data_IF_998262027571
#
_entry.id   IF_998262027571
#
_cell.length_a   1.000
_cell.length_b   1.000
_cell.length_c   1.000
_cell.angle_alpha   90.00
_cell.angle_beta   90.00
_cell.angle_gamma   90.00
#
_symmetry.space_group_name_H-M   'P 1'
#
loop_
_entity.id
_entity.type
_entity.pdbx_description
1 polymer ?
#
# COMPACT_ATOMS: atom_id res chain seq x y z
N UNK A 1 -11.53 -19.60 -0.26
CA UNK A 1 -11.48 -18.94 -0.72
C UNK A 1 -10.43 -18.94 -1.11
N UNK A 2 -10.54 -18.38 -2.76
CA UNK A 2 -9.16 -18.58 -3.99
C UNK A 2 -8.37 -17.50 -3.64
N UNK A 3 -7.42 -17.27 -3.58
CA UNK A 3 -6.42 -16.50 -3.38
C UNK A 3 -5.96 -15.66 -4.67
N UNK A 4 -6.23 -14.18 -4.79
CA UNK A 4 -5.87 -13.57 -6.21
C UNK A 4 -4.57 -13.49 -6.06
N UNK A 5 -3.58 -13.70 -6.81
CA UNK A 5 -2.19 -13.62 -6.56
C UNK A 5 -2.37 -12.21 -7.76
N UNK A 6 -2.11 -10.61 -7.44
CA UNK A 6 -1.52 -9.40 -8.42
C UNK A 6 -0.09 -9.58 -8.96
N UNK A 7 -0.01 -9.85 -10.04
CA UNK A 7 1.73 -9.52 -10.49
C UNK A 7 1.55 -7.94 -11.29
N UNK A 8 2.37 -7.46 -11.15
CA UNK A 8 2.48 -6.06 -11.87
C UNK A 8 3.95 -6.03 -12.62
N UNK A 9 4.12 -5.27 -13.54
CA UNK A 9 5.62 -5.16 -14.37
C UNK A 9 6.35 -4.30 -13.21
N UNK A 10 7.44 -4.80 -13.34
CA UNK A 10 8.08 -3.22 -12.80
C UNK A 10 8.29 -1.88 -13.12
N UNK A 11 7.56 -1.97 -14.58
CA UNK A 11 8.02 -0.35 -15.08
C UNK A 11 6.61 0.24 -14.39
N UNK A 12 5.66 -0.48 -13.93
CA UNK A 12 4.66 -0.04 -13.20
C UNK A 12 4.82 0.92 -12.27
N UNK A 13 3.57 1.60 -11.36
CA UNK A 13 3.13 2.17 -9.90
C UNK A 13 2.49 1.26 -9.40
N UNK A 14 2.61 1.00 -8.17
CA UNK A 14 1.34 0.19 -7.58
C UNK A 14 0.73 1.28 -6.89
N UNK A 15 -0.77 0.99 -6.52
CA UNK A 15 -1.54 2.34 -6.18
C UNK A 15 -2.04 1.73 -5.15
N UNK A 16 -2.30 2.04 -3.93
CA UNK A 16 -3.08 1.52 -2.86
C UNK A 16 -4.50 2.40 -2.31
N UNK A 17 -5.10 2.08 -2.16
CA UNK A 17 -6.26 3.06 -1.60
C UNK A 17 -7.00 2.37 -0.26
N UNK A 18 -6.59 3.60 0.66
CA UNK A 18 -6.77 2.85 2.07
C UNK A 18 -8.22 3.58 2.65
N UNK A 19 -9.35 2.96 3.21
CA UNK A 19 -9.93 3.80 4.14
C UNK A 19 -10.33 2.98 5.49
N UNK A 20 -10.45 4.12 6.35
CA UNK A 20 -10.69 3.36 7.39
C UNK A 20 -12.72 3.56 7.76
N UNK A 21 -13.09 2.55 7.99
CA UNK A 21 -14.76 2.67 8.30
C UNK A 21 -14.94 2.06 9.38
N UNK A 22 -15.13 3.09 10.69
CA UNK A 22 -16.07 3.17 11.90
C UNK A 22 -15.03 4.22 12.98
N UNK A 23 -14.48 4.45 12.51
CA UNK A 23 -13.24 5.38 13.20
C UNK A 23 -13.93 6.12 14.10
N UNK A 24 -13.16 6.48 15.09
CA UNK A 24 -13.88 6.46 16.62
C UNK A 24 -13.55 8.62 15.86
N UNK A 25 -14.72 9.21 16.58
CA UNK A 25 -14.42 10.99 16.23
C UNK A 25 -14.72 11.52 17.39
N UNK A 26 -13.77 12.75 17.54
CA UNK A 26 -13.17 13.72 18.51
C UNK A 26 -14.96 14.58 19.17
N UNK A 27 -14.73 14.28 20.36
CA UNK A 27 -16.35 14.89 21.06
C UNK A 27 -16.13 16.35 20.45
N UNK A 28 -15.18 17.12 20.77
CA UNK A 28 -14.90 18.23 19.79
C UNK A 28 -15.65 19.15 18.75
N UNK A 29 -15.10 18.45 17.83
CA UNK A 29 -15.07 18.44 16.49
C UNK A 29 -15.99 17.52 15.60
N UNK A 30 -16.32 16.15 16.44
CA UNK A 30 -17.04 15.29 15.83
C UNK A 30 -16.44 14.79 14.61
N UNK A 31 -15.50 14.84 14.42
CA UNK A 31 -14.37 14.57 12.95
C UNK A 31 -13.47 13.31 13.68
N UNK A 32 -13.13 12.59 12.61
CA UNK A 32 -12.53 11.03 13.17
C UNK A 32 -11.18 12.20 12.84
N UNK A 33 -9.81 11.42 13.31
CA UNK A 33 -8.61 11.75 12.93
C UNK A 33 -7.49 10.32 13.00
N UNK A 34 -7.00 10.51 12.09
CA UNK A 34 -6.37 8.81 11.68
C UNK A 34 -4.86 9.25 11.15
N UNK A 35 -3.96 8.68 11.09
CA UNK A 35 -3.06 8.74 10.31
C UNK A 35 -2.96 7.35 9.68
N UNK A 36 -1.94 7.02 8.41
CA UNK A 36 -1.55 5.53 7.86
C UNK A 36 -0.07 6.13 7.98
N UNK A 37 0.47 4.71 7.93
CA UNK A 37 1.53 3.98 7.25
C UNK A 37 2.05 3.30 6.13
N UNK A 38 2.75 2.71 5.49
CA UNK A 38 3.05 1.61 4.83
C UNK A 38 4.25 1.16 4.89
N UNK A 39 4.98 -0.15 4.59
CA UNK A 39 5.96 -0.41 4.17
C UNK A 39 5.53 -1.81 2.86
N UNK A 40 7.00 -1.76 2.35
CA UNK A 40 7.07 -2.89 1.37
C UNK A 40 7.98 -4.22 1.74
N UNK A 41 7.95 -5.44 1.74
CA UNK A 41 9.31 -6.29 2.02
C UNK A 41 8.98 -6.92 1.31
N UNK A 42 10.31 -7.73 0.68
CA UNK A 42 9.90 -8.62 -0.49
C UNK A 42 10.09 -9.84 0.34
N UNK A 43 10.27 -11.33 -0.60
CA UNK A 43 10.03 -12.48 0.46
C UNK A 43 11.14 -12.55 1.29
N UNK A 44 12.60 -11.87 1.20
CA UNK A 44 13.35 -12.58 2.13
C UNK A 44 13.23 -11.25 3.23
N UNK A 45 12.11 -11.03 3.11
CA UNK A 45 12.08 -9.75 4.53
C UNK A 45 12.55 -8.80 4.55
N UNK A 46 13.44 -8.46 3.41
CA UNK A 46 14.07 -6.96 3.43
C UNK A 46 12.66 -5.93 2.78
N UNK A 47 12.99 -4.90 3.62
CA UNK A 47 11.99 -3.64 3.28
C UNK A 47 12.72 -2.91 2.29
N UNK A 48 12.33 -2.73 0.99
CA UNK A 48 12.49 -2.11 -0.39
C UNK A 48 11.43 -0.80 -0.67
N UNK A 49 10.31 -0.79 0.37
CA UNK A 49 9.87 0.58 0.68
C UNK A 49 8.99 1.17 1.24
N UNK A 50 8.88 2.26 2.15
CA UNK A 50 7.92 2.36 3.08
C UNK A 50 7.75 3.96 3.05
N UNK A 51 6.67 4.77 4.04
CA UNK A 51 6.01 5.72 3.62
C UNK A 51 5.60 5.85 5.29
N UNK A 52 6.12 7.13 5.86
CA UNK A 52 5.54 7.33 7.21
C UNK A 52 4.14 7.64 7.40
N UNK A 53 4.08 7.53 8.54
CA UNK A 53 2.77 7.99 8.95
C UNK A 53 2.38 9.18 8.71
N UNK A 54 1.41 9.41 7.83
CA UNK A 54 0.45 10.65 7.66
C UNK A 54 -0.71 11.19 7.73
N UNK A 55 -1.00 12.22 8.74
CA UNK A 55 -2.65 12.02 8.04
C UNK A 55 -3.38 11.39 6.98
N UNK A 56 -4.51 10.99 7.25
CA UNK A 56 -5.09 10.83 6.24
C UNK A 56 -6.14 11.85 5.94
N UNK A 57 -7.06 11.60 4.52
CA UNK A 57 -7.52 13.25 4.21
C UNK A 57 -9.26 12.19 4.70
N UNK A 58 -9.69 13.33 4.85
CA UNK A 58 -11.31 13.72 5.19
C UNK A 58 -11.95 13.92 4.43
N UNK A 59 -11.56 14.53 2.63
CA UNK A 59 -12.51 14.41 2.04
C UNK A 59 -13.38 13.99 1.59
N UNK A 60 -13.88 13.13 2.07
CA UNK A 60 -14.97 11.90 1.81
C UNK A 60 -15.68 12.23 2.94
N UNK A 61 -15.45 12.69 3.92
CA UNK A 61 -16.26 11.90 5.15
C UNK A 61 -15.55 11.22 6.05
N UNK A 62 -14.61 10.56 5.45
CA UNK A 62 -14.28 9.10 5.84
C UNK A 62 -12.71 9.12 6.03
N UNK A 63 -11.79 8.36 6.81
CA UNK A 63 -10.50 8.98 6.72
C UNK A 63 -9.91 7.63 5.20
N UNK A 64 -8.96 8.25 4.71
CA UNK A 64 -8.67 7.72 3.18
C UNK A 64 -7.14 8.58 2.72
N UNK A 65 -6.44 7.50 2.29
CA UNK A 65 -5.32 7.96 1.75
C UNK A 65 -4.97 6.93 0.04
N UNK A 66 -4.15 8.04 0.23
CA UNK A 66 -3.89 7.06 -1.45
C UNK A 66 -2.14 6.92 -1.39
N UNK A 67 -1.85 5.38 -1.50
CA UNK A 67 -0.44 5.08 -1.67
C UNK A 67 0.08 4.48 -2.64
N UNK A 68 1.14 5.44 -3.41
CA UNK A 68 1.75 5.14 -4.72
C UNK A 68 3.14 4.73 -4.51
N UNK A 69 3.84 3.23 -5.21
CA UNK A 69 4.63 2.49 -4.88
C UNK A 69 5.49 2.62 -6.35
N UNK A 70 6.37 3.35 -6.55
CA UNK A 70 6.85 2.96 -8.07
C UNK A 70 7.75 1.50 -7.72
N UNK A 71 8.02 0.41 -9.05
CA UNK A 71 8.29 -0.69 -8.59
C UNK A 71 9.99 -0.85 -9.59
N UNK A 72 10.07 0.32 -9.54
CA UNK A 72 11.14 0.39 -10.54
C UNK A 72 12.77 -0.20 -9.87
N UNK A 73 12.21 0.13 -8.62
CA UNK A 73 13.33 -0.35 -7.65
C UNK A 73 13.04 -1.70 -7.01
N UNK A 74 12.04 -2.35 -7.11
CA UNK A 74 11.35 -3.46 -6.67
C UNK A 74 12.26 -4.62 -6.93
N UNK A 75 12.52 -5.69 -6.23
CA UNK A 75 13.09 -6.80 -6.12
C UNK A 75 11.83 -7.48 -7.17
N UNK A 76 12.73 -8.39 -7.84
CA UNK A 76 11.76 -9.35 -8.63
C UNK A 76 10.88 -10.40 -7.80
N UNK A 77 9.94 -10.83 -8.05
CA UNK A 77 9.03 -11.78 -7.12
C UNK A 77 7.84 -11.31 -6.01
N UNK A 78 7.54 -12.37 -5.08
CA UNK A 78 7.26 -11.76 -4.51
C UNK A 78 7.60 -11.01 -2.89
N UNK A 79 6.08 -9.97 -2.86
CA UNK A 79 6.23 -8.66 -1.65
C UNK A 79 5.30 -9.32 -1.22
N UNK A 80 5.12 -7.92 0.03
CA UNK A 80 4.45 -7.68 0.44
C UNK A 80 3.83 -6.33 1.25
N UNK A 81 2.76 -6.04 0.84
CA UNK A 81 2.74 -4.57 1.42
C UNK A 81 2.00 -4.63 2.73
N UNK A 82 2.60 -3.59 3.78
CA UNK A 82 2.27 -3.94 5.37
C UNK A 82 1.50 -2.58 5.27
N UNK A 83 0.17 -2.66 5.20
CA UNK A 83 -0.46 -0.91 5.76
C UNK A 83 -0.65 -1.09 7.52
N UNK A 84 -0.60 0.13 8.02
CA UNK A 84 -0.99 0.25 9.39
C UNK A 84 -1.42 1.65 9.51
N UNK A 85 -2.71 1.21 10.39
CA UNK A 85 -3.61 2.37 10.05
C UNK A 85 -3.74 2.95 11.86
N UNK A 86 -3.40 4.35 11.85
CA UNK A 86 -3.86 4.26 13.41
C UNK A 86 -4.67 5.51 13.83
N UNK A 87 -6.22 4.86 14.28
CA UNK A 87 -7.16 5.50 14.21
C UNK A 87 -5.96 7.06 16.03
N UNK A 88 -6.21 7.58 15.85
CA UNK A 88 -5.75 8.89 16.53
C UNK A 88 -6.86 9.18 17.93
N UNK A 89 -8.00 9.50 17.69
CA UNK A 89 -9.20 9.23 18.68
C UNK A 89 -8.86 8.06 19.60
N UNK A 90 -9.26 6.94 19.35
CA UNK A 90 -9.42 5.52 20.02
C UNK A 90 -8.00 5.28 20.65
N UNK A 91 -6.94 5.75 19.57
CA UNK A 91 -5.89 4.82 20.11
C UNK A 91 -5.48 3.31 19.41
N UNK A 92 -6.65 3.04 18.66
CA UNK A 92 -6.25 1.61 17.77
C UNK A 92 -5.51 1.74 16.97
N UNK A 93 -5.05 0.79 16.60
CA UNK A 93 -4.13 0.37 15.75
C UNK A 93 -4.42 -0.53 15.02
N UNK A 94 -4.80 -0.25 13.20
CA UNK A 94 -5.07 -1.30 12.19
C UNK A 94 -3.79 -2.17 11.48
N UNK A 95 -3.93 -3.11 11.28
CA UNK A 95 -3.34 -3.55 10.08
C UNK A 95 -3.57 -4.33 9.17
N UNK A 96 -3.01 -4.09 7.54
CA UNK A 96 -3.36 -4.95 6.81
C UNK A 96 -2.14 -5.60 6.08
N UNK A 97 -2.23 -6.71 5.54
CA UNK A 97 -1.27 -6.81 4.67
C UNK A 97 -2.02 -7.91 3.10
N UNK A 98 -1.30 -7.50 2.13
CA UNK A 98 -1.50 -7.33 0.77
C UNK A 98 -0.35 -7.92 -0.25
N UNK A 99 -0.60 -9.18 -0.08
CA UNK A 99 0.91 -9.67 -1.25
C UNK A 99 0.71 -9.32 -2.35
N UNK A 100 1.63 -9.22 -3.45
CA UNK A 100 1.01 -9.25 -4.56
C UNK A 100 3.34 -9.76 -5.59
N UNK A 101 3.40 -9.48 -7.29
CA UNK A 101 4.51 -10.10 -7.30
C UNK A 101 4.98 -8.87 -8.02
N UNK A 102 6.35 -8.78 -8.12
CA UNK A 102 6.59 -8.29 -8.96
C UNK A 102 7.45 -8.50 -10.18
N UNK A 103 7.23 -8.49 -11.48
CA UNK A 103 7.45 -9.63 -12.37
C UNK A 103 8.88 -8.17 -13.37
N UNK A 104 9.96 -8.76 -13.54
CA UNK A 104 10.46 -8.17 -14.34
C UNK A 104 11.03 -8.72 -15.52
N UNK A 105 10.13 -8.41 -16.84
CA UNK A 105 10.39 -9.09 -17.65
C UNK A 105 11.61 -8.50 -18.82
N UNK A 106 12.24 -9.73 -19.06
CA UNK A 106 13.39 -9.43 -19.36
C UNK A 106 13.60 -7.98 -21.07
N UNK A 107 14.10 -7.64 -21.18
CA UNK A 107 13.97 -6.43 -22.36
C UNK A 107 14.09 -7.02 -23.50
N UNK A 108 14.65 -8.87 -23.53
CA UNK A 108 13.96 -9.02 -24.56
C UNK A 108 12.82 -9.27 -25.10
N UNK A 109 12.29 -9.37 -24.25
CA UNK A 109 11.11 -9.55 -24.09
C UNK A 109 10.35 -8.28 -25.18
N UNK A 110 10.63 -7.78 -25.12
CA UNK A 110 9.85 -6.47 -25.91
C UNK A 110 9.91 -7.06 -27.04
N UNK A 111 8.92 -6.89 -27.24
CA UNK A 111 8.56 -7.69 -28.70
C UNK A 111 9.05 -7.11 -29.68
N UNK A 112 9.51 -6.25 -29.87
CA UNK A 112 10.50 -6.12 -30.78
C UNK A 112 11.13 -6.91 -30.59
N UNK A 113 11.13 -7.76 -30.28
CA UNK A 113 11.90 -8.53 -30.60
C UNK A 113 11.91 -8.39 -31.85
N UNK A 114 11.91 -8.00 -32.50
CA UNK A 114 11.99 -8.69 -33.77
C UNK A 114 13.02 -8.59 -33.79
N UNK A 115 13.26 -8.98 -34.04
CA UNK A 115 14.86 -9.28 -34.19
C UNK A 115 15.00 -9.72 -35.28
#
# INVERSE_FOLDING_TARGET
>A
MPVVRRSFPASSTLHGWIELHGAARETETGQPRATASFAVRSADGREWASGAATAMSLDTGMPTRLVSIPLSEAPEGESELILTVRDEVSGRTLEAREPFRVDRLPPAESPAGPR
#
